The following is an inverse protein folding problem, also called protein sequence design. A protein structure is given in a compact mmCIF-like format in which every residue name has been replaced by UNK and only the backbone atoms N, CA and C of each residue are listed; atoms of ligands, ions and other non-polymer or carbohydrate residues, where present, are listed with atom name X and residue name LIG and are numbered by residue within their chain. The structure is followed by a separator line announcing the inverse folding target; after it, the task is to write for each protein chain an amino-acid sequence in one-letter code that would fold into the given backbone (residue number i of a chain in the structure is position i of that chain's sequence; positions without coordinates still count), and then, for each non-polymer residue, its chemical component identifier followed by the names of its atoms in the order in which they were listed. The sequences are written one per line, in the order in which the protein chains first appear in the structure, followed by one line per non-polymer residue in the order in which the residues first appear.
data_IF_785967546879
#
_entry.id   IF_785967546879
#
_cell.length_a   1.000
_cell.length_b   1.000
_cell.length_c   1.000
_cell.angle_alpha   90.00
_cell.angle_beta   90.00
_cell.angle_gamma   90.00
#
_symmetry.space_group_name_H-M   'P 1'
#
loop_
_entity.id
_entity.type
_entity.pdbx_description
1 polymer ?
#
# COMPACT_ATOMS: atom_id res chain seq x y z
N UNK A 1 11.50 -4.19 6.22
CA UNK A 1 10.34 -4.16 6.88
C UNK A 1 9.96 -2.89 7.32
N UNK A 2 10.70 -2.72 8.71
CA UNK A 2 10.94 -1.81 9.69
C UNK A 2 10.26 -0.15 9.21
N UNK A 3 11.58 0.06 8.21
CA UNK A 3 11.30 1.57 8.08
C UNK A 3 9.96 1.77 6.66
N UNK A 4 9.53 1.07 6.27
CA UNK A 4 8.29 1.27 5.50
C UNK A 4 7.37 1.59 6.24
N UNK A 5 6.82 0.58 7.11
CA UNK A 5 6.01 0.64 8.15
C UNK A 5 5.92 1.85 9.16
N UNK A 6 7.20 2.37 9.81
CA UNK A 6 7.49 3.32 9.95
C UNK A 6 7.38 4.52 9.16
N UNK A 7 7.27 4.81 8.00
CA UNK A 7 7.02 5.94 6.71
C UNK A 7 5.83 5.70 7.09
N UNK A 8 4.57 4.43 6.99
CA UNK A 8 3.06 4.50 6.43
C UNK A 8 2.22 4.85 7.85
N UNK A 9 2.98 4.68 9.03
CA UNK A 9 2.61 5.13 10.45
C UNK A 9 1.98 6.47 10.34
N UNK A 10 2.85 7.49 9.47
CA UNK A 10 2.99 8.95 9.63
C UNK A 10 1.88 9.19 8.67
N UNK A 11 1.36 8.61 7.27
CA UNK A 11 0.16 8.98 6.35
C UNK A 11 -0.71 9.33 6.78
N UNK A 12 -1.53 10.63 6.25
CA UNK A 12 -2.91 10.80 6.46
C UNK A 12 -3.37 10.07 5.21
N UNK A 13 -3.20 9.84 3.67
CA UNK A 13 -3.57 9.30 2.87
C UNK A 13 -2.73 8.58 2.18
N UNK A 14 -2.61 7.42 1.51
CA UNK A 14 -1.74 7.09 0.17
C UNK A 14 -2.17 6.61 -0.90
N UNK A 15 -1.49 6.44 -2.13
CA UNK A 15 -1.91 6.56 -3.27
C UNK A 15 -1.28 4.75 -3.85
N UNK A 16 -1.89 4.20 -3.92
CA UNK A 16 -1.76 2.66 -4.38
C UNK A 16 -1.76 1.96 -5.73
N UNK A 17 -0.78 2.40 -7.04
CA UNK A 17 -0.55 2.78 -8.33
C UNK A 17 -0.26 1.44 -8.21
N UNK A 18 -1.23 0.44 -9.50
CA UNK A 18 -1.03 -0.48 -10.34
C UNK A 18 -0.89 -0.59 -11.80
N UNK A 19 0.39 -1.86 -12.34
CA UNK A 19 0.23 -1.90 -13.74
C UNK A 19 -0.64 -2.96 -13.88
N UNK A 20 -1.69 -1.56 -15.20
CA UNK A 20 -2.49 -2.28 -15.75
C UNK A 20 -2.15 -3.64 -16.65
N UNK A 21 -1.11 -3.40 -17.01
CA UNK A 21 -0.41 -3.95 -18.65
C UNK A 21 -0.01 -5.37 -17.22
N UNK A 22 0.38 -5.57 -15.80
CA UNK A 22 0.75 -6.58 -15.52
C UNK A 22 -0.50 -7.06 -14.60
N UNK A 23 -1.01 -6.61 -14.19
CA UNK A 23 -2.13 -6.79 -13.30
C UNK A 23 -1.25 -6.61 -12.14
N UNK A 24 -2.50 -7.35 -11.54
CA UNK A 24 -1.96 -7.76 -9.66
C UNK A 24 -1.19 -9.16 -9.26
N UNK A 25 0.28 -9.35 -9.12
CA UNK A 25 0.74 -10.19 -8.98
C UNK A 25 0.46 -10.69 -7.66
N UNK A 26 0.53 -12.30 -7.54
CA UNK A 26 -0.03 -12.89 -6.42
C UNK A 26 1.40 -12.73 -5.37
N UNK A 27 2.66 -12.34 -5.95
CA UNK A 27 3.56 -12.16 -4.96
C UNK A 27 3.74 -10.76 -3.89
N UNK A 28 3.06 -9.89 -3.81
CA UNK A 28 3.44 -9.03 -3.11
C UNK A 28 1.73 -7.71 -3.00
N UNK A 29 1.07 -8.56 -2.58
CA UNK A 29 -0.21 -7.69 -1.70
C UNK A 29 0.09 -7.18 -0.15
N UNK A 30 1.89 -6.98 0.36
CA UNK A 30 2.17 -6.39 1.06
C UNK A 30 2.03 -4.79 1.18
N UNK A 31 1.71 -3.70 0.53
CA UNK A 31 1.79 -2.59 1.00
C UNK A 31 0.09 -2.62 1.09
N UNK A 32 -0.93 -2.76 -0.04
CA UNK A 32 -2.47 -2.59 0.39
C UNK A 32 -2.39 -3.34 2.21
N UNK A 33 -2.34 -4.30 2.33
CA UNK A 33 -2.52 -4.93 3.82
C UNK A 33 -1.68 -4.33 4.55
N UNK A 34 -1.03 -3.63 5.08
CA UNK A 34 0.11 -2.75 5.63
C UNK A 34 -0.88 -1.22 6.11
N UNK A 35 -1.43 -0.80 4.92
CA UNK A 35 -2.43 0.72 4.69
C UNK A 35 -3.52 0.17 5.57
N UNK A 36 -4.12 -1.45 5.61
CA UNK A 36 -5.07 -1.35 5.74
C UNK A 36 -5.24 -1.82 7.37
N UNK A 37 -4.23 -2.63 7.77
CA UNK A 37 -3.62 -2.51 9.35
C UNK A 37 -3.73 -1.20 9.94
N UNK A 38 -3.11 0.28 9.30
CA UNK A 38 -2.94 1.25 9.70
C UNK A 38 -4.04 2.46 9.68
N UNK A 39 -5.17 1.47 8.86
CA UNK A 39 -6.74 2.66 8.59
C UNK A 39 -6.14 3.38 7.99
N UNK A 40 -5.39 3.61 6.64
CA UNK A 40 -4.78 4.52 6.17
C UNK A 40 -5.85 4.86 4.90
N UNK A 41 -6.67 5.67 4.83
CA UNK A 41 -7.12 6.22 3.46
C UNK A 41 -6.28 5.79 2.14
N UNK A 42 -7.07 5.50 1.18
CA UNK A 42 -6.36 4.79 -0.20
C UNK A 42 -7.15 4.85 -1.29
N UNK A 43 -6.41 6.04 -2.05
CA UNK A 43 -6.48 5.95 -3.39
C UNK A 43 -6.15 4.61 -4.43
N UNK A 44 -6.94 4.28 -5.35
CA UNK A 44 -6.20 3.35 -6.00
C UNK A 44 -6.25 3.66 -7.53
N UNK A 45 -5.14 3.92 -8.36
CA UNK A 45 -4.45 4.39 -9.71
C UNK A 45 -3.87 3.35 -10.06
#
# INVERSE_FOLDING_TARGET
IAEVERVLGVLDGAVLVVSAAEGVQPQTPLPFRALQRLTVPTLIF
#
